data_IF_946928003317
#
_entry.id   IF_946928003317
#
_cell.length_a   1.000
_cell.length_b   1.000
_cell.length_c   1.000
_cell.angle_alpha   90.00
_cell.angle_beta   90.00
_cell.angle_gamma   90.00
#
_symmetry.space_group_name_H-M   'P 1'
#
loop_
_entity.id
_entity.type
_entity.pdbx_description
1 polymer ?
#
# COMPACT_ATOMS: atom_id res chain seq x y z
N UNK A 1 2.63 -16.84 21.98
CA UNK A 1 3.11 -15.50 21.99
C UNK A 1 4.12 -15.08 23.02
N UNK A 2 5.02 -14.02 22.68
CA UNK A 2 6.10 -14.10 23.37
C UNK A 2 6.10 -12.90 24.77
N UNK A 3 7.45 -12.43 25.52
CA UNK A 3 6.97 -11.63 26.73
C UNK A 3 7.51 -10.07 26.15
N UNK A 4 6.90 -9.34 26.14
CA UNK A 4 7.77 -8.44 25.39
C UNK A 4 7.24 -6.68 26.47
N UNK A 5 8.02 -6.42 26.52
CA UNK A 5 8.13 -4.57 27.09
C UNK A 5 8.26 -3.58 25.63
N UNK A 6 7.86 -2.71 25.94
CA UNK A 6 8.71 -1.05 25.08
C UNK A 6 8.50 0.23 26.09
N UNK A 7 9.64 0.76 26.10
CA UNK A 7 9.64 2.20 26.95
C UNK A 7 8.70 2.75 25.76
N UNK A 8 8.33 3.95 26.58
CA UNK A 8 6.76 4.67 25.67
C UNK A 8 7.31 6.00 26.69
N UNK A 9 7.27 7.15 26.32
CA UNK A 9 7.67 8.39 26.68
C UNK A 9 6.31 9.51 26.47
N UNK A 10 5.37 9.10 25.80
CA UNK A 10 4.31 9.72 25.82
C UNK A 10 2.81 8.72 25.94
N UNK A 11 1.63 9.45 25.83
CA UNK A 11 0.15 8.70 25.31
C UNK A 11 -0.02 8.17 23.66
N UNK A 12 0.93 9.04 23.11
CA UNK A 12 0.67 8.79 21.08
C UNK A 12 1.76 7.52 20.96
N UNK A 13 2.69 7.30 21.79
CA UNK A 13 3.71 6.24 21.91
C UNK A 13 3.30 4.90 22.49
N UNK A 14 2.33 5.21 23.29
CA UNK A 14 1.77 4.31 24.34
C UNK A 14 0.45 3.22 23.48
N UNK A 15 -0.10 4.60 22.96
CA UNK A 15 -1.53 3.77 21.51
C UNK A 15 -0.71 3.08 20.70
N UNK A 16 0.23 3.81 19.83
CA UNK A 16 1.14 2.74 18.67
C UNK A 16 1.26 1.84 19.17
N UNK A 17 1.70 1.57 20.00
CA UNK A 17 2.22 0.14 20.84
C UNK A 17 1.28 -0.80 20.90
N UNK A 18 0.28 -0.41 21.47
CA UNK A 18 -1.17 -0.69 22.08
C UNK A 18 -1.63 -1.42 20.54
N UNK A 19 -1.56 -0.96 19.99
CA UNK A 19 -2.35 -0.97 18.08
C UNK A 19 -1.11 -2.22 17.90
N UNK A 20 -0.02 -1.71 17.71
CA UNK A 20 0.58 -2.71 16.88
C UNK A 20 0.74 -4.34 17.59
N UNK A 21 0.84 -4.30 19.13
CA UNK A 21 0.48 -5.55 19.63
C UNK A 21 -0.95 -5.87 19.38
N UNK A 22 -2.10 -5.65 18.98
CA UNK A 22 -3.13 -5.83 18.97
C UNK A 22 -2.98 -7.03 17.47
N UNK A 23 -2.50 -6.11 16.47
CA UNK A 23 -2.20 -6.75 15.42
C UNK A 23 -1.49 -8.06 15.23
N UNK A 24 -0.52 -8.32 16.58
CA UNK A 24 0.56 -9.58 16.70
C UNK A 24 -0.71 -10.26 17.33
N UNK A 25 -2.24 -9.91 17.86
CA UNK A 25 -2.81 -10.65 18.27
C UNK A 25 -2.82 -10.73 19.95
N UNK A 26 -2.59 -10.09 20.41
CA UNK A 26 -2.34 -9.56 21.91
C UNK A 26 -3.75 -8.97 22.09
N UNK A 27 -4.78 -9.21 23.70
CA UNK A 27 -5.61 -8.50 24.06
C UNK A 27 -5.33 -7.62 24.77
N UNK A 28 -6.03 -6.31 24.59
CA UNK A 28 -5.86 -5.33 25.98
C UNK A 28 -6.61 -5.90 27.42
N UNK A 29 -5.55 -5.60 28.42
CA UNK A 29 -5.98 -6.14 29.95
C UNK A 29 -7.30 -4.99 30.25
N UNK A 30 -8.48 -4.86 30.45
CA UNK A 30 -9.07 -3.38 30.98
C UNK A 30 -8.51 -3.33 32.22
N UNK A 31 -7.66 -4.26 32.77
CA UNK A 31 -7.62 -3.05 33.99
C UNK A 31 -6.29 -2.39 34.64
N UNK A 32 -5.47 -2.67 33.20
CA UNK A 32 -3.84 -2.05 32.92
C UNK A 32 -4.00 -1.17 31.45
N UNK A 33 -4.75 -1.00 30.62
CA UNK A 33 -4.73 -0.74 29.09
C UNK A 33 -4.63 1.03 29.13
N UNK A 34 -4.95 1.69 30.10
CA UNK A 34 -5.33 3.14 29.97
C UNK A 34 -3.94 3.68 30.26
N UNK A 35 -3.57 4.99 29.45
CA UNK A 35 -2.15 5.22 29.75
C UNK A 35 -2.68 5.95 31.08
N UNK A 36 -1.49 6.40 32.15
CA UNK A 36 -1.30 6.81 33.24
C UNK A 36 -0.09 8.20 33.17
N UNK A 37 -0.11 9.15 33.31
CA UNK A 37 1.30 9.73 33.73
C UNK A 37 2.19 9.13 33.98
N UNK A 38 2.38 7.84 35.17
CA UNK A 38 3.04 7.12 35.83
C UNK A 38 3.50 6.50 34.39
N UNK A 39 2.95 5.51 33.15
CA UNK A 39 3.12 5.56 32.31
C UNK A 39 4.04 5.57 31.74
N UNK A 40 5.39 4.21 31.70
CA UNK A 40 6.55 3.97 31.41
C UNK A 40 7.11 3.09 30.06
N UNK A 41 5.90 2.43 30.00
CA UNK A 41 6.30 0.72 29.64
C UNK A 41 4.61 0.55 28.70
N UNK A 42 4.66 -0.25 27.93
CA UNK A 42 4.07 -1.06 27.40
C UNK A 42 4.15 -2.36 27.61
N UNK A 43 3.29 -3.35 28.08
CA UNK A 43 4.02 -5.13 28.46
C UNK A 43 3.05 -6.09 27.22
N UNK A 44 3.48 -6.90 26.94
CA UNK A 44 2.47 -8.12 26.47
C UNK A 44 3.43 -9.13 26.89
N UNK A 45 2.47 -10.40 27.25
CA UNK A 45 2.70 -11.21 27.97
C UNK A 45 2.68 -12.63 27.32
N UNK A 46 3.12 -13.80 27.70
CA UNK A 46 3.09 -14.75 26.55
C UNK A 46 1.44 -15.84 27.14
N UNK A 47 0.75 -15.11 28.32
CA UNK A 47 -1.06 -15.53 27.87
C UNK A 47 -1.57 -14.71 26.86
N UNK A 48 -1.21 -13.84 26.24
CA UNK A 48 -1.84 -13.21 24.94
C UNK A 48 -2.79 -11.72 26.01
N UNK A 49 -2.08 -11.35 27.01
CA UNK A 49 -2.27 -10.27 27.73
C UNK A 49 -1.67 -9.21 27.52
N UNK A 50 -1.74 -7.96 27.28
CA UNK A 50 -1.24 -7.09 27.18
C UNK A 50 -1.83 -5.39 27.81
N UNK A 51 -0.80 -4.42 28.53
CA UNK A 51 -1.15 -3.13 29.26
C UNK A 51 -0.14 -2.50 29.63
N UNK A 52 -0.69 -1.03 29.94
CA UNK A 52 0.51 -0.26 30.54
C UNK A 52 0.78 -0.41 31.61
N UNK A 53 2.45 0.11 31.89
CA UNK A 53 3.06 -0.01 33.32
C UNK A 53 3.60 1.17 33.24
N UNK A 54 4.08 1.15 34.84
CA UNK A 54 4.89 1.98 35.72
C UNK A 54 6.07 1.22 35.56
N UNK A 55 7.57 1.83 35.85
CA UNK A 55 8.97 1.58 36.07
C UNK A 55 8.75 0.03 36.52
N UNK A 56 8.29 0.12 38.08
CA UNK A 56 8.02 -1.00 39.41
C UNK A 56 7.52 -2.63 38.40
N UNK A 57 6.85 -2.37 37.56
CA UNK A 57 5.97 -3.37 36.66
C UNK A 57 6.95 -3.87 35.66
N UNK A 58 7.97 -3.30 35.37
CA UNK A 58 8.57 -4.10 33.80
C UNK A 58 9.91 -4.64 34.51
N UNK A 59 9.14 -6.42 34.40
CA UNK A 59 10.26 -6.82 34.43
C UNK A 59 11.72 -7.16 33.43
N UNK A 60 12.76 -7.41 34.32
CA UNK A 60 14.01 -7.48 33.33
C UNK A 60 13.72 -9.45 32.44
N UNK A 61 12.61 -10.12 33.16
CA UNK A 61 12.55 -11.42 32.61
C UNK A 61 11.66 -10.92 30.93
N UNK A 62 10.95 -9.84 30.86
CA UNK A 62 10.54 -9.25 29.57
C UNK A 62 11.52 -8.97 28.22
N UNK A 63 11.58 -9.34 27.21
CA UNK A 63 12.42 -9.21 25.99
C UNK A 63 12.31 -7.35 25.99
N UNK A 64 12.87 -6.80 26.08
CA UNK A 64 12.96 -5.05 25.62
C UNK A 64 12.81 -5.21 23.54
N UNK A 65 12.14 -4.48 23.79
CA UNK A 65 11.73 -3.84 22.33
C UNK A 65 11.68 -2.33 22.18
N UNK A 66 12.35 -2.26 20.69
CA UNK A 66 12.20 -0.57 20.04
C UNK A 66 10.51 -0.62 19.73
N UNK A 67 10.39 0.48 19.75
CA UNK A 67 8.62 0.93 18.44
C UNK A 67 8.91 0.45 17.33
N UNK A 68 9.75 1.07 16.43
CA UNK A 68 10.43 0.25 15.38
C UNK A 68 10.60 -0.98 15.18
N UNK A 69 11.33 -2.20 15.81
CA UNK A 69 11.25 -3.63 16.17
C UNK A 69 9.97 -4.04 16.18
N UNK A 70 9.19 -3.38 17.06
CA UNK A 70 7.58 -3.92 17.15
C UNK A 70 6.88 -3.71 15.56
N UNK A 71 7.23 -2.54 14.98
CA UNK A 71 6.39 -2.47 13.73
C UNK A 71 7.18 -3.54 13.03
N UNK A 72 8.35 -3.95 12.85
CA UNK A 72 8.76 -4.99 11.81
C UNK A 72 8.09 -6.26 12.36
N UNK A 73 8.17 -6.91 13.89
CA UNK A 73 7.13 -7.50 13.92
C UNK A 73 6.04 -7.67 13.15
N UNK A 74 4.99 -6.80 13.37
CA UNK A 74 4.01 -6.83 12.71
C UNK A 74 3.97 -7.07 11.06
N UNK A 75 4.75 -6.30 10.50
CA UNK A 75 5.09 -6.61 8.88
C UNK A 75 5.67 -7.98 8.82
N UNK A 76 6.72 -8.84 9.67
CA UNK A 76 7.32 -10.19 9.44
C UNK A 76 6.01 -11.11 9.77
N UNK A 77 5.18 -10.70 10.71
CA UNK A 77 3.88 -11.61 11.30
C UNK A 77 2.83 -11.64 9.95
N UNK A 78 2.57 -10.21 9.91
CA UNK A 78 1.50 -10.34 8.44
C UNK A 78 1.96 -10.80 6.81
N UNK A 79 3.43 -11.23 6.85
CA UNK A 79 3.56 -11.73 5.64
C UNK A 79 2.66 -11.33 4.59
N UNK A 80 3.27 -10.24 4.01
CA UNK A 80 2.33 -9.36 2.72
C UNK A 80 3.15 -8.62 2.24
N UNK A 81 3.59 -9.66 0.38
CA UNK A 81 4.85 -9.03 0.48
C UNK A 81 4.58 -7.18 -0.58
N UNK A 82 3.37 -7.01 -0.26
CA UNK A 82 3.41 -5.16 -0.52
C UNK A 82 4.33 -4.17 1.25
N UNK A 83 4.38 -5.02 2.10
CA UNK A 83 5.34 -4.78 3.04
C UNK A 83 6.65 -4.60 2.79
N UNK A 84 6.73 -5.23 1.94
CA UNK A 84 8.61 -4.64 0.78
C UNK A 84 9.12 -3.44 0.84
N UNK A 85 10.19 -3.32 1.52
CA UNK A 85 10.88 -1.73 1.66
C UNK A 85 12.01 -1.54 0.80
N UNK A 86 12.43 -2.92 -0.23
CA UNK A 86 13.85 -2.83 -0.66
C UNK A 86 13.45 -3.47 -2.14
N UNK A 87 13.92 -3.46 -3.36
CA UNK A 87 13.72 -4.41 -4.57
C UNK A 87 15.54 -4.48 -4.53
N UNK A 88 15.55 -5.85 -5.15
CA UNK A 88 16.72 -6.07 -5.71
C UNK A 88 16.86 -5.98 -7.58
N UNK A 89 18.23 -5.65 -8.19
CA UNK A 89 17.88 -6.03 -9.40
C UNK A 89 17.31 -6.80 -10.22
N UNK A 90 16.60 -7.71 -9.96
CA UNK A 90 16.09 -8.90 -10.33
C UNK A 90 14.18 -8.51 -9.78
N UNK A 91 14.16 -7.26 -9.37
CA UNK A 91 12.76 -6.91 -8.98
C UNK A 91 12.42 -7.64 -7.72
N UNK A 92 13.03 -8.39 -7.23
CA UNK A 92 12.34 -9.08 -6.11
C UNK A 92 12.42 -8.76 -4.95
N UNK A 93 11.29 -8.88 -4.05
CA UNK A 93 10.74 -8.16 -2.90
C UNK A 93 11.30 -8.12 -1.84
N UNK A 94 12.01 -7.53 -0.93
CA UNK A 94 12.88 -7.61 0.25
C UNK A 94 12.29 -6.41 1.40
N UNK A 95 12.75 -6.95 2.11
CA UNK A 95 11.94 -6.20 3.54
C UNK A 95 13.20 -5.64 4.56
N UNK A 96 13.80 -4.45 4.43
CA UNK A 96 14.94 -4.52 5.60
C UNK A 96 14.27 -3.68 7.19
N UNK A 97 14.54 -4.38 7.89
CA UNK A 97 13.90 -4.48 9.32
C UNK A 97 14.90 -2.68 9.92
N UNK A 98 14.22 -2.61 11.22
CA UNK A 98 15.22 -1.73 11.71
C UNK A 98 16.68 -2.08 13.07
N UNK A 99 16.74 -3.37 12.42
CA UNK A 99 17.86 -3.77 12.97
C UNK A 99 18.96 -4.15 12.15
N UNK A 100 18.33 -3.63 10.52
CA UNK A 100 19.57 -3.89 9.16
C UNK A 100 19.18 -5.17 8.97
N UNK A 101 18.11 -6.08 9.72
CA UNK A 101 18.62 -7.55 8.93
C UNK A 101 17.50 -7.83 7.62
N UNK A 102 17.97 -8.22 6.41
CA UNK A 102 17.20 -8.32 5.86
C UNK A 102 16.23 -9.85 5.69
N UNK A 103 15.38 -9.45 5.31
CA UNK A 103 14.21 -10.67 4.82
C UNK A 103 14.17 -10.55 3.16
N UNK A 104 13.64 -11.56 2.51
CA UNK A 104 13.28 -12.10 1.40
C UNK A 104 12.37 -12.48 1.23
N UNK A 105 11.44 -12.13 0.53
CA UNK A 105 9.81 -12.61 0.27
C UNK A 105 9.90 -14.07 -0.30
N UNK A 106 9.91 -14.99 0.23
CA UNK A 106 9.41 -16.66 -0.27
C UNK A 106 8.39 -16.71 -0.98
N UNK A 107 8.24 -16.44 -2.31
CA UNK A 107 6.98 -16.56 -3.34
C UNK A 107 6.45 -17.88 -3.02
N UNK A 108 7.42 -19.18 -2.66
CA UNK A 108 6.42 -20.40 -2.39
C UNK A 108 5.93 -20.68 -0.86
N UNK A 109 6.46 -20.15 -0.15
CA UNK A 109 5.73 -20.26 1.15
C UNK A 109 5.19 -19.35 1.61
N UNK A 110 5.01 -18.23 0.30
CA UNK A 110 4.09 -16.76 1.07
C UNK A 110 4.55 -16.15 2.23
N UNK A 111 5.54 -16.12 2.50
CA UNK A 111 6.71 -15.54 4.17
C UNK A 111 7.79 -15.15 3.46
N UNK A 112 8.07 -13.73 4.45
CA UNK A 112 9.29 -13.60 4.68
C UNK A 112 10.20 -14.17 5.28
N UNK A 113 11.71 -14.52 4.92
CA UNK A 113 12.88 -15.54 5.49
C UNK A 113 14.20 -14.99 5.84
N UNK A 114 14.89 -15.18 5.65
CA UNK A 114 16.13 -14.73 5.80
C UNK A 114 17.25 -15.86 4.84
N UNK A 115 16.59 -16.99 5.08
CA UNK A 115 17.44 -18.15 4.45
C UNK A 115 17.02 -18.78 2.92
N UNK A 116 16.72 -17.43 2.04
CA UNK A 116 16.56 -17.23 0.97
C UNK A 116 17.32 -17.80 0.21
N UNK A 117 17.41 -18.24 -0.90
CA UNK A 117 18.68 -19.27 -1.78
C UNK A 117 19.26 -18.01 -2.16
N UNK A 118 18.38 -16.80 -2.43
CA UNK A 118 18.99 -15.36 -2.84
C UNK A 118 20.24 -14.76 -2.07
N UNK A 119 20.87 -15.26 -0.48
CA UNK A 119 21.65 -14.80 0.61
C UNK A 119 22.65 -15.34 -0.11
N UNK A 120 23.75 -14.09 -0.63
CA UNK A 120 25.22 -13.98 -0.49
C UNK A 120 25.44 -13.59 -1.08
N UNK A 121 25.18 -13.34 -2.84
CA UNK A 121 25.99 -12.47 -3.68
C UNK A 121 25.35 -11.24 -4.39
N UNK A 122 25.70 -10.50 -3.29
CA UNK A 122 25.82 -9.31 -3.82
C UNK A 122 24.72 -8.27 -4.75
N UNK A 123 23.53 -8.75 -3.97
CA UNK A 123 22.34 -7.76 -4.57
C UNK A 123 22.53 -5.92 -3.74
N UNK A 124 22.49 -5.08 -4.97
CA UNK A 124 22.29 -3.62 -5.08
C UNK A 124 21.01 -3.51 -4.51
N UNK A 125 20.69 -4.00 -3.44
CA UNK A 125 19.11 -3.94 -2.98
C UNK A 125 18.77 -1.80 -2.42
N UNK A 126 18.22 -1.74 -3.74
CA UNK A 126 17.85 -0.77 -3.53
C UNK A 126 16.18 0.02 -2.75
N UNK A 127 16.20 0.88 -1.87
CA UNK A 127 14.82 1.28 -1.00
C UNK A 127 13.95 1.51 -2.17
N UNK A 128 12.75 0.53 -2.18
CA UNK A 128 11.78 1.13 -2.89
C UNK A 128 11.20 2.73 -2.79
N UNK A 129 11.34 3.24 -3.29
CA UNK A 129 10.43 4.49 -3.65
C UNK A 129 8.42 4.26 -2.99
N UNK A 130 8.81 4.23 -1.81
CA UNK A 130 7.31 3.44 -2.14
C UNK A 130 6.66 4.81 -2.40
N UNK A 131 5.71 5.47 -2.92
CA UNK A 131 4.86 6.27 -3.27
C UNK A 131 4.00 5.70 -2.15
N UNK A 132 4.42 6.43 -1.26
CA UNK A 132 2.74 5.86 -0.12
C UNK A 132 1.80 5.52 -0.47
N UNK A 133 1.97 4.58 -1.09
CA UNK A 133 -0.17 3.93 -0.92
C UNK A 133 -0.30 3.47 0.64
N UNK A 134 -0.92 5.15 1.28
CA UNK A 134 -1.48 5.75 2.14
C UNK A 134 -2.84 5.56 1.74
N UNK A 135 -3.92 4.81 2.01
CA UNK A 135 -5.00 4.41 1.31
C UNK A 135 -5.73 5.43 0.22
N UNK A 136 -5.97 5.31 -0.67
CA UNK A 136 -6.65 6.20 -1.66
C UNK A 136 -6.33 8.26 -1.71
N UNK A 137 -4.94 8.02 -2.33
CA UNK A 137 -4.69 9.38 -2.80
C UNK A 137 -4.30 10.72 -1.42
N UNK A 138 -4.60 10.10 -0.09
CA UNK A 138 -4.09 10.77 0.91
C UNK A 138 -2.81 11.55 0.79
N UNK A 139 -2.41 12.97 0.91
CA UNK A 139 -0.74 13.17 0.87
C UNK A 139 -1.15 13.55 2.47
N UNK A 140 -0.12 13.98 2.91
CA UNK A 140 0.74 14.69 4.10
C UNK A 140 -0.02 15.65 4.41
N UNK A 141 -0.25 16.75 4.96
CA UNK A 141 -0.12 18.41 4.98
C UNK A 141 0.94 18.63 4.88
N UNK A 142 1.95 18.26 5.34
CA UNK A 142 3.35 19.01 5.13
C UNK A 142 4.18 19.07 3.64
N UNK A 143 3.20 18.50 2.85
CA UNK A 143 3.56 17.99 1.77
C UNK A 143 2.81 19.13 0.99
N UNK A 144 1.79 19.44 1.19
CA UNK A 144 0.94 20.72 0.47
C UNK A 144 1.73 21.69 0.27
N UNK A 145 2.42 22.32 1.22
CA UNK A 145 3.07 23.91 0.51
C UNK A 145 3.71 23.07 -1.05
N UNK A 146 4.26 22.12 -0.81
CA UNK A 146 5.43 21.73 -2.17
C UNK A 146 5.00 21.44 -2.88
N UNK A 147 3.11 20.65 -3.28
CA UNK A 147 2.48 20.59 -4.25
C UNK A 147 2.11 21.50 -5.14
N UNK A 148 1.52 22.30 -4.18
CA UNK A 148 1.18 23.51 -4.85
C UNK A 148 1.85 24.49 -5.24
N UNK A 149 3.29 24.73 -5.54
CA UNK A 149 4.33 25.18 -5.74
C UNK A 149 4.85 24.78 -6.95
N UNK A 150 4.30 23.02 -7.49
CA UNK A 150 4.39 22.46 -8.58
C UNK A 150 2.81 22.59 -9.49
N UNK A 151 2.54 23.44 -8.92
CA UNK A 151 1.53 23.37 -9.77
C UNK A 151 0.06 21.92 -9.31
N UNK A 152 0.06 21.90 -8.83
CA UNK A 152 -0.60 19.80 -8.27
C UNK A 152 -2.39 21.07 -7.72
N UNK A 153 -3.06 20.50 -8.51
CA UNK A 153 -4.73 20.73 -7.79
C UNK A 153 -4.68 19.86 -6.24
N UNK A 154 -4.75 20.22 -4.69
CA UNK A 154 -5.41 19.42 -3.82
C UNK A 154 -6.34 20.17 -3.43
N UNK A 155 -7.16 18.87 -3.04
CA UNK A 155 -8.18 19.13 -2.37
C UNK A 155 -7.86 18.74 -0.34
N UNK A 156 -8.23 19.30 0.48
CA UNK A 156 -9.08 19.36 1.90
C UNK A 156 -10.37 18.82 2.26
N UNK A 157 -10.50 18.10 3.46
CA UNK A 157 -11.47 17.87 4.16
C UNK A 157 -11.30 18.13 6.12
N UNK A 158 -12.19 18.68 6.17
CA UNK A 158 -12.38 18.55 8.18
C UNK A 158 -12.70 17.21 8.37
N UNK A 159 -11.98 16.39 9.56
CA UNK A 159 -12.45 15.29 10.43
C UNK A 159 -13.84 15.57 11.35
N UNK A 160 -13.86 16.77 11.42
CA UNK A 160 -14.35 17.11 12.66
C UNK A 160 -15.66 17.83 12.10
N UNK A 161 -17.04 16.99 11.93
CA UNK A 161 -18.29 17.82 11.70
C UNK A 161 -18.82 18.95 12.46
N UNK A 162 -18.18 20.27 12.23
CA UNK A 162 -18.78 21.16 12.97
C UNK A 162 -19.14 21.98 11.92
N UNK A 163 -20.49 21.83 11.45
CA UNK A 163 -21.21 22.63 10.18
C UNK A 163 -20.71 22.53 8.60
N UNK A 164 -20.95 21.16 8.46
CA UNK A 164 -21.04 20.79 7.10
C UNK A 164 -19.58 20.20 6.30
N UNK A 165 -19.03 19.37 7.46
CA UNK A 165 -17.35 18.99 6.95
C UNK A 165 -17.79 17.31 6.52
N UNK A 166 -17.38 16.95 5.29
CA UNK A 166 -17.19 15.49 4.82
C UNK A 166 -17.11 15.42 3.89
N UNK A 167 -16.96 16.14 3.16
CA UNK A 167 -16.80 16.53 1.40
C UNK A 167 -15.44 17.19 1.14
N UNK A 168 -14.77 17.04 0.31
CA UNK A 168 -13.63 16.66 -0.49
C UNK A 168 -13.92 18.25 -0.73
N UNK A 169 -12.84 19.67 -0.73
CA UNK A 169 -12.71 21.20 -0.93
C UNK A 169 -11.70 21.48 -2.31
N UNK A 170 -12.22 21.91 -3.07
CA UNK A 170 -10.66 22.20 -3.58
C UNK A 170 -10.20 23.32 -2.66
N UNK A 171 -8.82 23.14 -2.61
CA UNK A 171 -7.80 24.56 -2.31
C UNK A 171 -7.82 25.47 -3.08
N UNK A 172 -8.02 26.61 -2.58
CA UNK A 172 -8.23 27.81 -3.25
C UNK A 172 -7.08 29.05 -2.85
N UNK A 173 -6.24 29.21 -3.08
CA UNK A 173 -4.66 30.33 -2.65
C UNK A 173 -5.83 31.36 -2.48
N UNK A 174 -6.33 31.80 -3.88
CA UNK A 174 -6.80 33.28 -3.47
C UNK A 174 -8.51 33.26 -2.32
N UNK A 175 -8.69 32.35 -1.75
CA UNK A 175 -9.88 32.28 -0.57
C UNK A 175 -9.29 31.87 0.72
N UNK A 176 -7.80 31.11 0.45
CA UNK A 176 -8.07 30.24 1.66
C UNK A 176 -6.40 30.55 2.17
N UNK A 177 -5.76 31.65 1.30
CA UNK A 177 -4.14 31.57 1.93
C UNK A 177 -4.79 32.36 3.62
N UNK A 178 -5.70 32.96 3.79
CA UNK A 178 -5.49 33.83 5.42
C UNK A 178 -6.08 32.57 6.41
N UNK A 179 -6.60 31.74 5.68
CA UNK A 179 -7.62 30.65 6.61
C UNK A 179 -6.66 29.24 7.30
N UNK A 180 -5.53 29.13 6.55
CA UNK A 180 -5.07 28.05 6.74
C UNK A 180 -3.61 28.62 7.86
N UNK A 181 -3.59 27.91 9.21
CA UNK A 181 -1.82 28.07 9.59
C UNK A 181 -0.96 27.06 9.12
N UNK A 182 0.11 27.21 9.34
CA UNK A 182 0.68 25.60 9.61
C UNK A 182 0.78 24.97 10.42
N UNK A 183 0.09 25.40 11.73
CA UNK A 183 -0.67 24.16 12.42
C UNK A 183 -1.76 23.31 11.65
N UNK A 184 -2.52 23.79 10.73
CA UNK A 184 -3.38 23.32 10.41
C UNK A 184 -2.96 22.31 9.16
N UNK A 185 -2.09 22.72 8.72
CA UNK A 185 -0.94 21.59 7.73
C UNK A 185 -0.33 20.50 8.47
N UNK A 186 -0.09 20.38 9.66
CA UNK A 186 0.38 19.54 10.58
C UNK A 186 -0.61 18.90 11.55
N UNK A 187 -1.90 19.61 11.46
CA UNK A 187 -2.44 18.94 12.34
C UNK A 187 -3.84 17.86 11.66
N UNK A 188 -4.10 16.63 12.57
CA UNK A 188 -5.03 15.80 12.10
C UNK A 188 -6.67 16.42 12.00
N UNK A 189 -6.78 17.60 12.01
CA UNK A 189 -8.28 18.28 11.49
C UNK A 189 -8.44 17.96 10.73
N UNK A 190 -7.47 17.94 9.51
CA UNK A 190 -7.70 18.33 8.09
C UNK A 190 -7.15 16.95 7.57
N UNK A 191 -7.58 16.40 6.22
CA UNK A 191 -7.33 15.52 5.71
C UNK A 191 -7.33 16.32 4.14
N UNK A 192 -5.18 15.72 3.49
CA UNK A 192 -5.45 16.12 2.38
C UNK A 192 -5.14 15.35 1.05
N UNK A 193 -5.69 15.39 0.52
CA UNK A 193 -5.58 14.77 -0.98
C UNK A 193 -4.77 15.49 -2.41
N UNK A 194 -4.50 14.80 -3.22
CA UNK A 194 -4.32 14.84 -4.42
C UNK A 194 -5.35 15.35 -5.30
N UNK A 195 -6.20 16.05 -5.62
CA UNK A 195 -7.26 15.88 -7.25
C UNK A 195 -7.11 15.39 -7.70
N UNK A 196 -8.27 13.97 -8.22
CA UNK A 196 -8.67 12.86 -8.75
C UNK A 196 -8.94 13.49 -10.09
N UNK A 197 -7.35 13.42 -11.14
CA UNK A 197 -7.82 13.67 -12.04
C UNK A 197 -8.08 13.03 -13.42
N UNK A 198 -9.32 13.09 -13.81
CA UNK A 198 -10.19 12.02 -14.33
C UNK A 198 -9.01 12.09 -15.86
N UNK A 199 -7.92 11.41 -16.28
CA UNK A 199 -7.08 11.39 -18.14
C UNK A 199 -8.27 10.66 -18.40
N UNK A 200 -8.94 12.09 -19.55
CA UNK A 200 -9.58 11.08 -20.76
C UNK A 200 -8.21 10.95 -21.19
N UNK A 201 -8.85 9.74 -21.78
CA UNK A 201 -8.10 8.98 -22.68
C UNK A 201 -8.46 8.78 -23.78
N UNK A 202 -8.17 9.40 -25.46
CA UNK A 202 -8.42 9.18 -26.55
C UNK A 202 -7.43 7.79 -27.30
N UNK A 203 -8.15 7.31 -27.61
CA UNK A 203 -7.70 5.77 -28.00
C UNK A 203 -8.06 5.53 -29.34
N UNK A 204 -7.02 5.68 -30.25
CA UNK A 204 -7.73 4.90 -31.68
C UNK A 204 -7.31 3.63 -31.69
N UNK A 205 -8.47 2.72 -31.61
CA UNK A 205 -8.74 1.24 -31.49
C UNK A 205 -9.19 0.96 -32.60
N UNK A 206 -8.72 0.13 -33.57
CA UNK A 206 -9.42 -0.29 -34.85
C UNK A 206 -10.78 -1.30 -34.46
N UNK A 207 -12.25 -1.01 -35.04
CA UNK A 207 -13.12 -1.54 -34.50
C UNK A 207 -13.45 -3.52 -34.25
N UNK A 208 -13.83 -3.63 -33.21
CA UNK A 208 -13.97 -4.50 -33.48
C UNK A 208 -15.10 -5.62 -34.29
N UNK A 209 -14.82 -6.97 -34.90
CA UNK A 209 -16.56 -6.98 -35.58
C UNK A 209 -16.80 -8.60 -34.51
N UNK A 210 -18.32 -8.71 -34.74
CA UNK A 210 -18.47 -9.94 -34.37
C UNK A 210 -18.21 -11.46 -35.66
N UNK A 211 -17.71 -12.28 -34.17
CA UNK A 211 -17.31 -13.32 -34.96
C UNK A 211 -18.19 -14.75 -35.42
N UNK A 212 -18.10 -15.30 -36.40
CA UNK A 212 -19.02 -16.28 -36.87
C UNK A 212 -18.24 -17.42 -36.89
N UNK A 213 -19.38 -18.71 -36.74
CA UNK A 213 -18.64 -20.27 -36.61
C UNK A 213 -17.60 -20.16 -38.32
N UNK A 214 -16.64 -20.47 -37.90
CA UNK A 214 -15.35 -20.96 -38.70
C UNK A 214 -14.55 -19.23 -38.99
N UNK A 215 -14.76 -18.32 -38.43
CA UNK A 215 -14.20 -16.96 -38.68
C UNK A 215 -12.47 -16.99 -37.67
N UNK A 216 -11.25 -16.84 -38.51
CA UNK A 216 -10.57 -16.50 -37.99
C UNK A 216 -10.56 -15.20 -36.97
N UNK A 217 -9.99 -15.81 -35.85
CA UNK A 217 -10.74 -14.33 -34.77
C UNK A 217 -9.19 -13.94 -34.48
N UNK A 218 -8.33 -12.79 -33.57
CA UNK A 218 -7.26 -12.66 -32.49
C UNK A 218 -8.19 -11.42 -31.45
N UNK A 219 -7.87 -11.75 -30.72
CA UNK A 219 -8.63 -11.16 -28.90
C UNK A 219 -7.35 -10.43 -28.38
N UNK A 220 -7.25 -9.70 -27.28
CA UNK A 220 -6.36 -9.68 -25.89
C UNK A 220 -6.32 -10.76 -25.63
N UNK A 221 -5.04 -11.28 -24.89
CA UNK A 221 -4.78 -12.50 -24.20
C UNK A 221 -3.51 -12.09 -23.24
N UNK A 222 -4.13 -12.86 -21.89
CA UNK A 222 -2.87 -12.59 -21.00
C UNK A 222 -1.94 -13.70 -20.78
N UNK A 223 -2.12 -14.86 -21.29
CA UNK A 223 -1.29 -15.70 -21.46
C UNK A 223 -0.27 -15.96 -22.36
N UNK A 224 -0.48 -15.42 -23.44
CA UNK A 224 0.57 -15.28 -24.66
C UNK A 224 1.42 -14.24 -24.33
N UNK A 225 3.01 -14.35 -24.77
CA UNK A 225 4.05 -13.40 -24.51
C UNK A 225 3.80 -11.83 -25.46
N UNK A 226 3.46 -12.01 -26.70
CA UNK A 226 2.37 -11.18 -28.09
C UNK A 226 1.30 -10.28 -27.19
N UNK A 227 0.52 -11.00 -26.21
CA UNK A 227 -0.18 -10.14 -25.66
C UNK A 227 -1.47 -10.34 -26.17
N UNK A 228 -2.01 -11.77 -27.62
CA UNK A 228 -3.07 -11.53 -28.29
C UNK A 228 -3.21 -13.15 -28.19
N UNK A 229 -4.48 -13.37 -28.50
CA UNK A 229 -4.74 -14.88 -29.12
C UNK A 229 -5.07 -15.15 -30.72
N UNK A 230 -4.49 -16.37 -31.42
CA UNK A 230 -4.99 -16.27 -32.45
C UNK A 230 -6.21 -17.60 -32.40
N UNK A 231 -7.44 -17.72 -33.31
CA UNK A 231 -8.12 -18.64 -32.85
C UNK A 231 -9.12 -18.86 -34.41
N UNK A 232 -10.12 -20.25 -34.25
CA UNK A 232 -11.15 -20.22 -35.27
C UNK A 232 -12.48 -20.03 -34.53
N UNK A 233 -13.19 -19.11 -34.29
CA UNK A 233 -14.78 -18.75 -33.97
C UNK A 233 -15.83 -20.10 -34.07
N UNK A 234 -16.31 -20.36 -32.89
CA UNK A 234 -16.90 -21.57 -32.92
C UNK A 234 -17.92 -21.34 -32.35
N UNK A 235 -19.49 -21.40 -32.75
CA UNK A 235 -20.57 -21.09 -31.65
C UNK A 235 -20.61 -21.91 -30.79
N UNK A 236 -20.23 -23.66 -31.28
CA UNK A 236 -20.54 -24.31 -29.97
C UNK A 236 -19.77 -24.56 -29.34
N UNK A 237 -18.35 -23.86 -28.87
CA UNK A 237 -17.54 -23.63 -27.67
C UNK A 237 -18.24 -22.74 -27.14
N UNK A 238 -18.67 -22.36 -25.98
CA UNK A 238 -18.54 -21.71 -24.87
C UNK A 238 -17.88 -21.47 -24.17
N UNK A 239 -16.65 -21.49 -24.73
CA UNK A 239 -15.24 -20.70 -24.85
C UNK A 239 -14.56 -19.74 -25.47
N UNK A 240 -14.95 -19.52 -26.67
CA UNK A 240 -14.72 -18.42 -27.59
C UNK A 240 -15.59 -17.43 -26.95
N UNK A 241 -16.59 -17.54 -26.90
CA UNK A 241 -17.63 -16.17 -25.76
C UNK A 241 -17.03 -14.97 -24.61
N UNK A 242 -16.27 -16.10 -24.34
CA UNK A 242 -15.01 -15.52 -23.02
C UNK A 242 -14.09 -14.46 -24.12
N UNK A 243 -13.90 -15.26 -24.70
CA UNK A 243 -12.04 -14.38 -25.24
C UNK A 243 -12.80 -13.00 -26.14
N UNK A 244 -13.91 -13.28 -26.99
CA UNK A 244 -14.34 -12.28 -27.93
C UNK A 244 -14.85 -10.76 -26.59
N UNK A 245 -15.52 -10.83 -25.49
CA UNK A 245 -15.81 -10.24 -24.74
C UNK A 245 -15.19 -8.60 -24.60
N UNK A 246 -14.18 -8.87 -25.33
CA UNK A 246 -13.61 -7.42 -25.60
C UNK A 246 -13.48 -6.95 -26.91
N UNK A 247 -13.86 -7.55 -27.85
CA UNK A 247 -13.64 -6.91 -28.79
C UNK A 247 -12.78 -8.76 -29.70
N UNK A 248 -13.35 -8.90 -31.15
CA UNK A 248 -12.58 -9.44 -31.77
C UNK A 248 -12.20 -8.72 -32.95
N UNK A 249 -10.30 -9.09 -33.62
CA UNK A 249 -10.11 -8.13 -35.02
C UNK A 249 -9.78 -9.45 -35.75
N UNK A 250 -9.86 -8.94 -36.88
CA UNK A 250 -9.88 -10.06 -38.36
C UNK A 250 -8.59 -10.03 -38.76
N UNK A 251 -7.47 -8.98 -38.25
CA UNK A 251 -6.30 -9.38 -38.30
C UNK A 251 -4.75 -9.54 -37.50
N UNK A 252 -3.75 -9.61 -38.03
CA UNK A 252 -2.52 -9.50 -36.35
C UNK A 252 -2.24 -7.96 -36.77
N UNK A 253 -2.46 -7.22 -37.64
CA UNK A 253 -1.98 -5.81 -37.62
C UNK A 253 -2.81 -5.14 -36.84
N UNK A 254 -4.52 -5.35 -36.68
CA UNK A 254 -4.96 -4.52 -35.68
C UNK A 254 -4.84 -5.04 -34.60
N UNK A 255 -4.84 -6.29 -33.96
CA UNK A 255 -4.82 -6.53 -32.56
C UNK A 255 -3.62 -6.06 -32.01
N UNK A 256 -2.23 -6.41 -33.33
CA UNK A 256 -0.69 -5.12 -32.52
C UNK A 256 -1.20 -4.07 -31.99
N UNK A 257 -1.74 -3.53 -32.99
CA UNK A 257 -2.23 -1.71 -32.61
C UNK A 257 -3.09 -1.69 -31.08
N UNK A 258 -4.00 -3.13 -30.55
CA UNK A 258 -5.02 -2.72 -30.29
C UNK A 258 -3.84 -3.20 -28.63
N UNK A 259 -3.22 -3.88 -28.53
CA UNK A 259 -2.37 -4.26 -27.54
C UNK A 259 -0.90 -3.16 -27.35
N UNK A 260 -0.81 -2.31 -28.37
CA UNK A 260 0.08 -1.20 -28.13
C UNK A 260 -0.37 -0.47 -27.53
N UNK A 261 -1.79 -0.21 -27.84
CA UNK A 261 -2.48 1.17 -26.57
C UNK A 261 -2.79 0.50 -25.58
N UNK A 262 -3.03 -0.87 -25.16
CA UNK A 262 -2.88 -1.29 -23.98
C UNK A 262 -1.44 -1.07 -23.22
N UNK A 263 -0.46 -1.62 -23.84
CA UNK A 263 0.92 -1.67 -22.92
C UNK A 263 1.20 0.03 -22.99
N UNK A 264 1.29 0.73 -23.66
CA UNK A 264 1.32 2.67 -23.28
C UNK A 264 0.31 2.90 -22.30
N UNK A 265 -0.85 2.63 -21.78
CA UNK A 265 -0.98 3.04 -20.59
C UNK A 265 -0.43 2.03 -19.61
N UNK A 266 0.09 0.74 -19.81
CA UNK A 266 0.86 0.38 -18.44
C UNK A 266 2.14 0.71 -18.54
N UNK A 267 2.91 2.12 -19.00
CA UNK A 267 3.94 2.41 -19.20
C UNK A 267 4.01 3.93 -18.82
N UNK A 268 2.66 4.73 -18.83
CA UNK A 268 2.73 6.29 -18.49
C UNK A 268 2.68 6.51 -16.49
N UNK A 269 2.95 5.44 -15.80
CA UNK A 269 3.32 6.17 -14.25
C UNK A 269 4.47 5.57 -14.17
N UNK A 270 5.50 5.82 -14.52
CA UNK A 270 7.13 6.13 -14.02
C UNK A 270 7.45 7.32 -13.86
#
# INVERSE_FOLDING_TARGET
MDNYKIKVKDEAESKEAQELFVQLGYKLDTFFGNYEPSTRWVLACADGSMGCASDGMAKETLKELTLPQLRDLVVLKRNDVKDANCIDKKCEAWYLASDGTYYAWQYRKLCWDTESDACVEAHDIKPIQKQRTQDQGLISGADVPSLIKKGESVQFRSKFNVQGGGDWQDLNLERDEEEFSLGDLINTRFEWRLKPQTIKLELEIPAPFEPKDGDRCFCPDMEQDDGFLDFHYSEDSGFHKNFTQFGAWRTEEEIKQVVGQLRKLRGNNS
#
